data_IF_652720756678
#
_entry.id   IF_652720756678
#
_cell.length_a   1.000
_cell.length_b   1.000
_cell.length_c   1.000
_cell.angle_alpha   90.00
_cell.angle_beta   90.00
_cell.angle_gamma   90.00
#
_symmetry.space_group_name_H-M   'P 1'
#
loop_
_entity.id
_entity.type
_entity.pdbx_description
1 polymer ?
#
# COMPACT_ATOMS: atom_id res chain seq x y z
N UNK A 1 16.83 -15.33 4.70
CA UNK A 1 16.74 -14.30 3.39
C UNK A 1 15.60 -13.87 4.36
N UNK A 2 15.77 -12.81 5.29
CA UNK A 2 14.79 -11.76 5.62
C UNK A 2 14.33 -11.08 4.66
N UNK A 3 12.47 -11.53 4.91
CA UNK A 3 11.53 -10.71 4.14
C UNK A 3 11.52 -9.31 5.00
N UNK A 4 12.36 -8.91 4.66
CA UNK A 4 12.23 -7.21 5.12
C UNK A 4 12.09 -5.89 4.08
N UNK A 5 11.06 -6.90 3.31
CA UNK A 5 10.37 -5.77 2.17
C UNK A 5 8.98 -5.67 2.54
N UNK A 6 8.47 -4.40 2.40
CA UNK A 6 6.89 -3.99 2.51
C UNK A 6 6.32 -4.99 2.41
N UNK A 7 5.31 -5.26 3.50
CA UNK A 7 3.79 -6.26 2.73
C UNK A 7 2.39 -5.56 1.94
N UNK A 8 2.65 -6.38 0.78
CA UNK A 8 1.33 -5.84 0.30
C UNK A 8 -0.02 -7.04 0.69
N UNK A 9 -1.06 -6.45 1.37
CA UNK A 9 -2.11 -7.15 2.31
C UNK A 9 -3.14 -7.46 1.48
N UNK A 10 -3.73 -8.24 1.34
CA UNK A 10 -4.89 -8.70 0.74
C UNK A 10 -6.14 -8.65 1.33
N UNK A 11 -7.22 -7.70 1.16
CA UNK A 11 -8.56 -8.33 2.28
C UNK A 11 -9.44 -8.43 1.16
N UNK A 12 -9.56 -8.25 -0.21
CA UNK A 12 -10.53 -8.63 -0.94
C UNK A 12 -9.81 -9.73 -1.77
N UNK A 13 -11.20 -10.53 -1.42
CA UNK A 13 -10.83 -12.07 -2.28
C UNK A 13 -11.61 -11.84 -2.97
N UNK A 14 -12.77 -11.11 -4.32
CA UNK A 14 -13.58 -11.38 -5.04
C UNK A 14 -13.02 -11.49 -6.44
N UNK A 15 -11.73 -11.44 -6.66
CA UNK A 15 -10.83 -11.79 -7.64
C UNK A 15 -9.38 -12.01 -7.88
N UNK A 16 -9.28 -13.06 -7.88
CA UNK A 16 -7.79 -13.69 -8.02
C UNK A 16 -6.98 -13.05 -9.02
N UNK A 17 -7.43 -13.04 -10.36
CA UNK A 17 -6.85 -12.60 -11.58
C UNK A 17 -6.63 -11.78 -11.19
N UNK A 18 -7.41 -10.35 -10.85
CA UNK A 18 -7.04 -8.78 -10.77
C UNK A 18 -5.62 -9.06 -9.80
N UNK A 19 -5.99 -9.71 -8.31
CA UNK A 19 -5.31 -9.74 -7.43
C UNK A 19 -3.60 -10.02 -8.23
N UNK A 20 -3.51 -11.05 -8.76
CA UNK A 20 -1.84 -11.10 -8.97
C UNK A 20 -1.42 -10.10 -10.40
N UNK A 21 -2.64 -9.46 -11.16
CA UNK A 21 -2.21 -8.37 -11.60
C UNK A 21 -1.66 -7.04 -10.98
N UNK A 22 -2.51 -6.52 -9.70
CA UNK A 22 -2.48 -5.49 -9.03
C UNK A 22 -0.92 -5.86 -8.22
N UNK A 23 -0.86 -7.05 -7.80
CA UNK A 23 0.68 -7.39 -6.87
C UNK A 23 1.85 -7.33 -7.73
N UNK A 24 1.54 -7.44 -9.61
CA UNK A 24 2.45 -7.37 -10.50
C UNK A 24 2.73 -6.30 -10.67
N UNK A 25 1.70 -4.72 -10.69
CA UNK A 25 1.79 -3.58 -11.25
C UNK A 25 2.50 -2.84 -10.05
N UNK A 26 2.15 -3.44 -8.73
CA UNK A 26 2.95 -2.50 -7.06
C UNK A 26 4.26 -2.79 -7.48
N UNK A 27 4.56 -3.73 -8.04
CA UNK A 27 6.09 -3.73 -8.22
C UNK A 27 7.02 -3.45 -9.71
N UNK A 28 5.98 -2.71 -10.38
CA UNK A 28 6.68 -2.41 -11.62
C UNK A 28 7.39 -1.17 -11.85
N UNK A 29 8.63 -1.22 -12.60
CA UNK A 29 9.57 -0.03 -12.69
C UNK A 29 8.56 0.75 -13.05
N UNK A 30 9.01 2.00 -12.58
CA UNK A 30 8.64 3.59 -12.47
C UNK A 30 9.13 4.04 -14.13
N UNK A 31 8.87 4.82 -14.51
CA UNK A 31 9.34 5.38 -15.75
C UNK A 31 11.02 6.10 -15.67
N UNK A 32 11.13 5.89 -14.40
CA UNK A 32 12.40 6.81 -13.69
C UNK A 32 13.17 5.36 -13.56
N UNK A 33 12.78 4.32 -13.90
CA UNK A 33 13.57 2.53 -13.33
C UNK A 33 13.69 2.61 -11.98
N UNK A 34 12.75 2.99 -10.83
CA UNK A 34 12.73 2.49 -9.88
C UNK A 34 11.04 2.03 -9.59
N UNK A 35 11.74 0.90 -8.43
CA UNK A 35 10.36 -0.27 -8.37
C UNK A 35 10.25 0.10 -6.32
N UNK A 36 9.05 -0.13 -6.46
CA UNK A 36 8.73 -0.87 -5.06
C UNK A 36 8.91 -2.00 -5.05
N UNK A 37 9.51 -2.65 -3.23
CA UNK A 37 9.80 -3.53 -2.91
C UNK A 37 8.33 -4.43 -2.16
N UNK A 38 7.78 -4.96 -2.95
CA UNK A 38 6.90 -5.28 -1.98
C UNK A 38 6.73 -7.14 -1.80
N UNK A 39 6.37 -7.68 -0.88
CA UNK A 39 5.44 -9.08 -0.72
C UNK A 39 4.40 -9.37 -0.64
N UNK A 40 3.49 -9.84 -1.28
CA UNK A 40 2.49 -10.34 -1.85
C UNK A 40 2.20 -11.51 -0.42
N UNK A 41 1.02 -10.40 0.67
CA UNK A 41 0.29 -11.23 1.79
C UNK A 41 -1.06 -11.97 1.82
N UNK A 42 -1.42 -13.28 1.27
CA UNK A 42 -2.36 -13.34 1.12
C UNK A 42 -3.23 -14.89 1.70
N UNK A 43 -3.56 -14.23 2.86
CA UNK A 43 -4.36 -15.15 4.02
C UNK A 43 -5.95 -15.01 3.67
N UNK A 44 -7.01 -16.05 3.36
CA UNK A 44 -8.05 -15.95 2.77
C UNK A 44 -8.90 -15.62 4.64
N UNK A 45 -7.99 -15.51 6.07
CA UNK A 45 -8.67 -14.75 7.17
C UNK A 45 -8.66 -13.84 7.41
N UNK A 46 -8.28 -12.29 6.17
CA UNK A 46 -8.05 -11.40 6.21
C UNK A 46 -8.90 -10.87 5.41
N UNK A 47 -9.87 -11.38 4.40
CA UNK A 47 -10.86 -11.04 3.86
C UNK A 47 -11.98 -10.02 4.70
N UNK A 48 -11.97 -8.71 4.10
CA UNK A 48 -12.68 -7.93 5.01
C UNK A 48 -12.04 -7.49 6.07
N UNK A 49 -10.99 -7.53 6.46
CA UNK A 49 -10.21 -6.79 7.39
C UNK A 49 -10.09 -5.49 7.41
N UNK A 50 -10.74 -4.87 8.79
CA UNK A 50 -10.80 -3.41 8.62
C UNK A 50 -8.69 -3.27 9.09
N UNK A 51 -8.21 -1.74 8.73
CA UNK A 51 -7.36 -1.56 9.84
C UNK A 51 -6.58 -1.78 11.29
N UNK A 52 -8.02 -1.42 11.95
CA UNK A 52 -7.54 -1.60 13.36
C UNK A 52 -6.88 -3.46 13.24
N UNK A 53 -8.12 -4.13 12.69
CA UNK A 53 -7.14 -6.23 13.13
C UNK A 53 -5.91 -6.38 12.34
N UNK A 54 -5.99 -5.63 11.04
CA UNK A 54 -4.68 -5.82 10.27
C UNK A 54 -3.20 -5.16 11.38
N UNK A 55 -3.76 -3.93 12.34
CA UNK A 55 -2.38 -3.63 13.08
C UNK A 55 -2.54 -4.89 14.32
N UNK A 56 -3.58 -5.63 14.89
CA UNK A 56 -3.13 -6.07 15.65
C UNK A 56 -2.18 -7.63 15.14
N UNK A 57 -2.47 -7.27 13.68
CA UNK A 57 -1.11 -8.86 13.45
C UNK A 57 -0.35 -8.51 12.36
N UNK A 58 -0.09 -7.67 12.45
CA UNK A 58 0.97 -6.84 11.51
C UNK A 58 1.55 -5.23 12.13
N UNK A 59 1.19 -4.67 13.31
CA UNK A 59 1.79 -3.83 14.07
C UNK A 59 3.12 -3.72 14.35
N UNK A 60 4.35 -5.12 13.30
CA UNK A 60 5.47 -4.51 14.15
C UNK A 60 5.71 -4.30 12.52
N UNK A 61 4.91 -3.87 11.65
CA UNK A 61 5.02 -3.39 10.11
C UNK A 61 5.31 -1.75 10.45
N UNK A 62 6.12 -0.80 9.84
CA UNK A 62 5.82 0.75 10.15
C UNK A 62 4.72 1.60 9.19
N UNK A 63 4.40 0.37 8.22
CA UNK A 63 2.93 0.93 7.51
C UNK A 63 2.46 -0.37 6.57
N UNK A 64 1.32 -0.36 6.48
CA UNK A 64 0.63 -1.49 6.29
C UNK A 64 -0.23 -1.20 4.51
N UNK A 65 -0.15 -2.25 3.73
CA UNK A 65 -0.13 -1.50 2.32
C UNK A 65 -1.58 -2.24 1.70
N UNK A 66 -2.82 -2.33 1.70
CA UNK A 66 -3.58 -2.71 1.82
C UNK A 66 -4.16 -2.70 0.33
N UNK A 67 -4.54 -3.76 -0.56
CA UNK A 67 -5.72 -4.44 -1.62
C UNK A 67 -6.65 -4.37 -1.13
N UNK A 68 -7.89 -3.57 -0.71
CA UNK A 68 -9.09 -4.01 -0.77
C UNK A 68 -9.84 -3.65 -1.15
N UNK A 69 -11.23 -3.88 -1.43
CA UNK A 69 -12.15 -3.56 -2.22
C UNK A 69 -11.94 -2.67 -3.55
N UNK A 70 -12.16 -1.63 -2.79
CA UNK A 70 -12.03 -0.02 -3.68
C UNK A 70 -10.78 -0.20 -4.24
N UNK A 71 -9.62 -0.49 -3.88
CA UNK A 71 -8.41 -1.21 -4.59
C UNK A 71 -8.93 -2.14 -5.98
N UNK A 72 -9.34 -2.90 -5.94
CA UNK A 72 -9.93 -3.51 -7.06
C UNK A 72 -10.72 -2.51 -8.03
N UNK A 73 -11.50 -2.05 -7.73
CA UNK A 73 -12.68 -1.41 -8.36
C UNK A 73 -12.03 0.34 -9.09
N UNK A 74 -11.04 0.82 -8.07
CA UNK A 74 -10.57 1.68 -8.54
C UNK A 74 -9.35 1.55 -10.16
N UNK A 75 -9.99 2.88 -10.72
CA UNK A 75 -9.38 3.11 -12.37
C UNK A 75 -7.86 2.89 -12.30
N UNK A 76 -7.18 3.74 -10.92
CA UNK A 76 -5.88 3.34 -11.17
C UNK A 76 -5.20 2.21 -9.54
N UNK A 77 -6.05 1.71 -9.41
CA UNK A 77 -6.37 0.27 -8.36
C UNK A 77 -5.46 1.17 -6.83
N UNK A 78 -5.64 1.93 -6.55
CA UNK A 78 -5.52 2.61 -5.06
C UNK A 78 -5.64 2.11 -4.09
N UNK A 79 -4.07 1.84 -3.73
CA UNK A 79 -3.67 0.90 -2.97
C UNK A 79 -3.96 1.73 -1.52
N UNK A 80 -4.59 1.45 -0.29
CA UNK A 80 -5.22 2.03 0.92
C UNK A 80 -3.42 1.94 1.70
N UNK A 81 -3.16 2.74 1.54
CA UNK A 81 -1.46 3.11 2.59
C UNK A 81 -2.26 3.28 4.57
N UNK A 82 -1.77 2.52 5.67
CA UNK A 82 -2.30 3.33 6.84
C UNK A 82 -1.08 2.78 7.76
N UNK A 83 -1.44 3.53 8.80
CA UNK A 83 -0.38 3.51 10.28
C UNK A 83 -0.69 2.64 10.65
N UNK A 84 -0.65 1.92 11.03
CA UNK A 84 -0.76 0.89 12.30
C UNK A 84 -0.78 1.28 14.01
N UNK A 85 -0.17 2.55 13.97
CA UNK A 85 -0.29 3.29 15.67
C UNK A 85 -1.31 4.08 15.32
N UNK A 86 -1.45 4.71 14.52
CA UNK A 86 -2.47 5.67 14.74
C UNK A 86 -3.70 5.16 14.02
N UNK A 87 -4.00 4.45 13.06
CA UNK A 87 -4.83 4.24 12.24
C UNK A 87 -5.40 5.21 10.78
N UNK A 88 -4.19 6.28 10.84
CA UNK A 88 -4.57 7.24 9.93
C UNK A 88 -4.16 6.84 8.68
N UNK A 89 -4.48 7.09 7.39
CA UNK A 89 -4.67 6.10 6.17
C UNK A 89 -4.62 7.28 5.03
N UNK A 90 -4.47 7.14 4.16
CA UNK A 90 -4.73 7.88 2.74
C UNK A 90 -4.79 6.57 1.07
N UNK A 91 -5.07 7.24 0.47
CA UNK A 91 -5.39 6.76 -0.82
C UNK A 91 -4.05 6.61 -1.85
N UNK A 92 -3.21 5.56 -2.21
CA UNK A 92 -1.97 5.83 -3.28
C UNK A 92 -2.00 4.96 -4.38
N UNK A 93 -2.38 5.81 -5.28
CA UNK A 93 -2.27 5.51 -6.67
C UNK A 93 -1.18 4.56 -6.89
N UNK A 94 -1.48 3.63 -7.59
CA UNK A 94 -0.85 2.38 -8.02
C UNK A 94 0.54 2.83 -8.75
N UNK A 95 0.40 3.73 -9.32
CA UNK A 95 1.37 4.14 -10.10
C UNK A 95 2.69 4.97 -9.84
N UNK A 96 2.28 5.43 -8.66
CA UNK A 96 3.12 6.35 -7.60
C UNK A 96 3.59 5.05 -6.13
N UNK A 97 3.37 3.76 -6.21
CA UNK A 97 3.66 3.68 -5.06
C UNK A 97 4.92 3.14 -4.73
N UNK A 98 5.71 3.10 -5.78
CA UNK A 98 7.44 3.31 -5.67
C UNK A 98 7.76 4.17 -4.70
N UNK A 99 7.08 5.52 -5.19
CA UNK A 99 7.88 6.64 -4.78
C UNK A 99 7.32 6.57 -3.32
N UNK A 100 6.37 6.24 -2.69
CA UNK A 100 5.84 6.16 -1.06
C UNK A 100 6.70 5.48 -0.66
N UNK A 101 6.58 3.81 -1.02
CA UNK A 101 7.57 2.85 -0.35
C UNK A 101 9.04 2.88 -0.15
N UNK A 102 9.65 3.37 -1.21
CA UNK A 102 10.96 3.65 -1.10
C UNK A 102 11.05 4.86 0.07
N UNK A 103 10.40 6.08 -0.10
CA UNK A 103 10.89 7.53 0.57
C UNK A 103 10.27 7.16 2.21
N UNK A 104 9.53 6.20 2.60
CA UNK A 104 9.14 6.13 3.80
C UNK A 104 10.10 4.99 4.31
N UNK A 105 10.35 3.82 3.68
CA UNK A 105 11.27 2.98 4.21
C UNK A 105 12.50 3.56 4.34
N UNK A 106 12.99 4.28 3.20
CA UNK A 106 14.12 4.70 3.41
C UNK A 106 14.13 5.86 4.82
N UNK A 107 13.36 6.41 5.29
CA UNK A 107 12.89 7.61 6.20
C UNK A 107 13.21 9.12 5.76
N UNK A 108 13.27 9.22 4.20
CA UNK A 108 13.15 10.27 3.69
C UNK A 108 12.31 11.51 3.56
N UNK A 109 10.87 10.69 4.13
CA UNK A 109 9.79 11.64 4.77
C UNK A 109 9.09 10.41 5.89
N UNK A 110 8.34 11.24 6.44
CA UNK A 110 7.49 10.15 7.50
C UNK A 110 5.98 10.56 7.39
N UNK A 111 4.94 9.69 8.29
CA UNK A 111 3.60 9.10 7.48
C UNK A 111 3.18 10.47 7.46
N UNK A 112 3.59 11.59 8.20
CA UNK A 112 2.65 12.72 8.39
C UNK A 112 2.87 13.74 7.29
N UNK A 113 4.12 13.67 6.88
CA UNK A 113 4.53 14.28 6.26
C UNK A 113 4.06 13.61 4.81
N UNK A 114 3.11 12.53 4.20
CA UNK A 114 2.88 11.85 3.10
C UNK A 114 1.24 12.10 3.37
N UNK A 115 0.91 12.15 4.59
CA UNK A 115 -0.69 12.32 4.88
C UNK A 115 -0.84 14.18 4.20
N UNK A 116 0.55 15.01 4.63
CA UNK A 116 -0.05 16.18 4.18
C UNK A 116 0.35 16.21 2.53
N UNK A 117 0.86 15.72 1.78
CA UNK A 117 0.69 15.02 0.64
C UNK A 117 -0.42 14.90 -0.33
N UNK A 118 -1.32 14.54 0.56
CA UNK A 118 -2.67 13.95 -0.36
C UNK A 118 -3.59 15.42 -0.53
N UNK A 119 -3.57 15.27 -1.81
CA UNK A 119 -4.13 16.04 -2.66
C UNK A 119 -6.25 16.15 -1.64
N UNK A 120 -6.83 17.29 -2.26
CA UNK A 120 -8.07 17.47 -2.14
C UNK A 120 -9.20 16.18 -2.26
N UNK A 121 -8.23 15.77 -3.43
CA UNK A 121 -9.03 14.57 -3.98
C UNK A 121 -9.01 12.77 -3.32
N UNK A 122 -8.37 13.41 -2.11
CA UNK A 122 -8.19 12.21 -1.40
C UNK A 122 -6.88 11.11 -1.68
N UNK A 123 -6.07 11.48 -2.67
CA UNK A 123 -5.06 10.71 -3.45
C UNK A 123 -3.85 11.20 -3.10
N UNK A 124 -2.83 10.72 -3.11
CA UNK A 124 -1.36 10.79 -2.56
C UNK A 124 -0.75 11.41 -3.98
N UNK A 125 -0.20 12.47 -3.87
CA UNK A 125 0.69 13.53 -5.14
C UNK A 125 1.88 13.26 -5.07
N UNK A 126 3.05 12.73 -5.18
CA UNK A 126 4.42 12.93 -4.67
C UNK A 126 5.17 14.42 -5.58
N UNK A 127 5.84 14.97 -4.37
CA UNK A 127 6.00 16.05 -4.52
C UNK A 127 6.96 16.25 -6.11
N UNK A 128 7.16 17.53 -6.63
CA UNK A 128 6.93 17.46 -8.34
C UNK A 128 8.84 17.18 -8.25
#
# INVERSE_FOLDING_TARGET
MSDDTAKLIRTYFGDDALWVKISELACAESPEGEAAEFTPHSDPVLDGASIEELAEIFGSEPILYIVDEATHQGADHPILCADPETGESFRLPISVAWYAELNLTLGEINFDEALAMVGEDGRFKPAP
#
